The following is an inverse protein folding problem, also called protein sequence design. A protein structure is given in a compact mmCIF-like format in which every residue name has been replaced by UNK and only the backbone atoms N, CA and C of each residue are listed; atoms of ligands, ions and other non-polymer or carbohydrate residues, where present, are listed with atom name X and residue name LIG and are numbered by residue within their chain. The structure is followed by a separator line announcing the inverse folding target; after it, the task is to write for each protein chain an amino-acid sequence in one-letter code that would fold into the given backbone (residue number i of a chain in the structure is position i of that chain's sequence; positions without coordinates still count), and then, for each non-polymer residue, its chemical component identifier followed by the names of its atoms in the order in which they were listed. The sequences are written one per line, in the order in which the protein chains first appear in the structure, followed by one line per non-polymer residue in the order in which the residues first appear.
data_IF_494017829622
#
_entry.id   IF_494017829622
#
_cell.length_a   1.000
_cell.length_b   1.000
_cell.length_c   1.000
_cell.angle_alpha   90.00
_cell.angle_beta   90.00
_cell.angle_gamma   90.00
#
_symmetry.space_group_name_H-M   'P 1'
#
loop_
_entity.id
_entity.type
_entity.pdbx_description
1 polymer ?
#
# COMPACT_ATOMS: atom_id res chain seq x y z
N UNK A 1 -7.63 -9.28 -41.18
CA UNK A 1 -6.61 -9.42 -41.33
C UNK A 1 -6.80 -7.71 -40.63
N UNK A 2 -6.72 -7.20 -39.43
CA UNK A 2 -7.14 -5.59 -39.07
C UNK A 2 -6.01 -4.63 -39.78
N UNK A 3 -6.95 -3.23 -40.21
CA UNK A 3 -6.47 -2.21 -41.22
C UNK A 3 -5.02 -1.56 -40.51
N UNK A 4 -4.49 -1.92 -39.45
CA UNK A 4 -3.04 -1.53 -39.23
C UNK A 4 -1.89 -1.98 -40.02
N UNK A 5 -1.93 -3.05 -41.04
CA UNK A 5 -0.84 -3.22 -42.04
C UNK A 5 -0.48 -2.82 -42.69
N UNK A 6 -1.23 -1.21 -43.33
CA UNK A 6 -0.55 -0.53 -44.47
C UNK A 6 0.17 0.48 -44.23
N UNK A 7 0.36 0.94 -42.95
CA UNK A 7 1.46 2.31 -42.69
C UNK A 7 2.49 1.71 -41.68
N UNK A 8 2.98 0.59 -41.72
CA UNK A 8 4.23 -0.17 -40.75
C UNK A 8 5.47 -0.07 -41.34
N UNK A 9 6.54 0.91 -41.01
CA UNK A 9 7.63 0.86 -41.64
C UNK A 9 8.23 -0.47 -41.65
N UNK A 10 8.56 -0.65 -42.72
CA UNK A 10 9.26 -2.50 -43.25
C UNK A 10 10.59 -2.69 -41.96
N UNK A 11 10.87 -1.65 -41.49
CA UNK A 11 11.96 -2.06 -40.49
C UNK A 11 11.10 -2.59 -38.95
N UNK A 12 10.49 -1.79 -38.75
CA UNK A 12 9.38 -1.79 -37.63
C UNK A 12 9.23 -3.39 -37.94
N UNK A 13 8.40 -3.71 -39.61
CA UNK A 13 8.15 -5.36 -39.29
C UNK A 13 8.71 -6.44 -38.90
N UNK A 14 10.27 -5.91 -39.64
CA UNK A 14 11.04 -6.61 -39.02
C UNK A 14 12.28 -6.94 -37.80
N UNK A 15 11.96 -5.87 -37.13
CA UNK A 15 12.01 -5.97 -35.67
C UNK A 15 10.93 -6.51 -34.74
N UNK A 16 9.86 -6.81 -35.34
CA UNK A 16 9.05 -6.90 -34.57
C UNK A 16 8.85 -8.17 -33.65
N UNK A 17 9.32 -9.63 -34.37
CA UNK A 17 9.63 -10.87 -33.37
C UNK A 17 10.98 -10.56 -32.59
N UNK A 18 11.96 -10.12 -33.00
CA UNK A 18 13.24 -10.10 -31.90
C UNK A 18 12.56 -8.94 -30.34
N UNK A 19 12.41 -7.68 -30.67
CA UNK A 19 11.51 -7.16 -29.70
C UNK A 19 10.57 -7.69 -29.15
N UNK A 20 9.84 -8.67 -29.43
CA UNK A 20 8.82 -9.59 -28.49
C UNK A 20 9.47 -10.41 -27.95
N UNK A 21 10.36 -10.80 -28.54
CA UNK A 21 11.25 -12.09 -27.48
C UNK A 21 11.56 -11.38 -26.52
N UNK A 22 12.32 -10.37 -26.33
CA UNK A 22 12.85 -9.44 -25.50
C UNK A 22 11.97 -9.16 -24.67
N UNK A 23 10.80 -8.40 -24.63
CA UNK A 23 9.98 -8.12 -24.15
C UNK A 23 9.08 -9.01 -23.28
N UNK A 24 9.45 -10.52 -23.55
CA UNK A 24 8.43 -11.61 -22.67
C UNK A 24 9.68 -12.13 -21.91
N UNK A 25 10.85 -11.71 -22.41
CA UNK A 25 11.86 -12.25 -21.31
C UNK A 25 12.52 -11.24 -20.34
N UNK A 26 11.97 -9.75 -20.58
CA UNK A 26 11.76 -9.19 -19.54
C UNK A 26 10.58 -9.08 -18.40
N UNK A 27 9.26 -9.36 -19.32
CA UNK A 27 8.26 -9.92 -18.37
C UNK A 27 8.27 -10.76 -17.34
N UNK A 28 9.01 -12.07 -18.25
CA UNK A 28 9.39 -13.14 -17.03
C UNK A 28 10.12 -12.72 -16.01
N UNK A 29 11.34 -12.01 -16.46
CA UNK A 29 12.26 -11.40 -15.60
C UNK A 29 11.59 -10.63 -14.15
N UNK A 30 11.05 -9.26 -14.59
CA UNK A 30 10.43 -8.98 -13.40
C UNK A 30 9.05 -9.61 -13.10
N UNK A 31 8.16 -10.65 -13.26
CA UNK A 31 7.12 -11.75 -12.90
C UNK A 31 8.27 -12.68 -12.23
N UNK A 32 9.41 -12.94 -11.97
CA UNK A 32 10.47 -14.01 -10.91
C UNK A 32 11.24 -13.29 -10.20
N UNK A 33 11.54 -11.92 -10.49
CA UNK A 33 11.72 -11.10 -9.60
C UNK A 33 11.37 -10.14 -8.36
N UNK A 34 9.58 -10.31 -9.06
CA UNK A 34 8.58 -9.77 -8.05
C UNK A 34 8.59 -10.86 -6.86
N UNK A 35 8.74 -9.98 -4.93
CA UNK A 35 9.09 -10.77 -4.24
C UNK A 35 7.44 -10.97 -3.99
N UNK A 36 7.57 -12.72 -3.82
CA UNK A 36 6.35 -13.09 -4.01
C UNK A 36 5.77 -12.91 -2.30
N UNK A 37 4.52 -12.14 -1.97
CA UNK A 37 4.07 -10.76 -1.07
C UNK A 37 4.08 -12.19 -0.02
N UNK A 38 4.83 -12.63 1.45
CA UNK A 38 4.81 -13.49 2.18
C UNK A 38 2.96 -12.99 2.19
N UNK A 39 2.56 -14.20 3.13
CA UNK A 39 0.92 -13.40 3.84
C UNK A 39 0.90 -12.71 4.51
N UNK A 40 0.40 -11.67 4.40
CA UNK A 40 0.50 -10.70 5.88
C UNK A 40 -0.60 -11.35 6.89
N UNK A 41 0.24 -11.06 8.17
CA UNK A 41 -0.23 -11.48 9.17
C UNK A 41 -1.89 -10.74 9.39
N UNK A 42 -2.93 -11.56 9.46
CA UNK A 42 -4.22 -10.17 10.12
C UNK A 42 -3.63 -9.63 11.46
N UNK A 43 -2.80 -10.47 12.22
CA UNK A 43 -2.44 -9.41 13.45
C UNK A 43 -1.63 -7.95 13.23
N UNK A 44 -0.45 -8.23 11.66
CA UNK A 44 -0.13 -6.72 11.40
C UNK A 44 -1.13 -5.88 10.70
N UNK A 45 -2.02 -6.59 9.76
CA UNK A 45 -3.04 -5.41 9.35
C UNK A 45 -3.77 -4.88 10.13
N UNK A 46 -4.63 -5.85 11.50
CA UNK A 46 -5.52 -5.41 12.70
C UNK A 46 -4.71 -3.78 13.26
N UNK A 47 -3.38 -4.43 13.80
CA UNK A 47 -2.47 -3.64 14.34
C UNK A 47 -2.09 -2.04 13.39
N UNK A 48 -2.00 -2.12 12.16
CA UNK A 48 -1.79 -1.11 11.51
C UNK A 48 -2.84 -0.77 11.40
N UNK A 49 -3.92 -0.77 11.28
CA UNK A 49 -5.66 -0.79 11.16
C UNK A 49 -5.56 0.50 12.42
N UNK A 50 -5.25 0.05 13.84
CA UNK A 50 -5.46 0.92 14.56
C UNK A 50 -4.06 2.03 15.16
N UNK A 51 -2.85 1.58 14.37
CA UNK A 51 -2.08 2.18 14.53
C UNK A 51 -2.37 3.61 13.23
N UNK A 52 -3.03 3.56 11.91
CA UNK A 52 -3.85 4.76 11.38
C UNK A 52 -4.60 5.65 12.34
N UNK A 53 -5.53 4.86 13.16
CA UNK A 53 -6.61 5.50 13.90
C UNK A 53 -5.82 6.46 14.60
N UNK A 54 -4.66 6.01 15.32
CA UNK A 54 -3.79 6.96 16.25
C UNK A 54 -3.42 8.17 15.53
N UNK A 55 -3.14 7.80 14.52
CA UNK A 55 -2.22 9.11 13.78
C UNK A 55 -3.32 10.21 13.21
N UNK A 56 -4.47 9.59 13.39
CA UNK A 56 -5.46 10.40 12.34
C UNK A 56 -5.99 11.04 13.56
N UNK A 57 -6.26 10.10 14.98
CA UNK A 57 -6.29 11.50 16.29
C UNK A 57 -5.35 12.15 16.50
N UNK A 58 -4.20 12.20 16.38
CA UNK A 58 -3.00 12.87 16.93
C UNK A 58 -2.89 14.02 16.08
N UNK A 59 -3.20 14.24 14.76
CA UNK A 59 -3.48 14.99 13.74
C UNK A 59 -4.53 15.77 14.33
N UNK A 60 -5.45 15.11 14.43
CA UNK A 60 -6.99 16.22 15.10
C UNK A 60 -6.70 16.70 16.17
N UNK A 61 -5.63 16.86 17.02
CA UNK A 61 -5.36 17.14 18.23
C UNK A 61 -4.60 18.16 18.08
N UNK A 62 -3.35 18.19 16.92
CA UNK A 62 -2.50 18.77 16.60
C UNK A 62 -3.26 20.10 16.32
N UNK A 63 -4.47 19.78 14.84
CA UNK A 63 -4.76 20.88 14.43
C UNK A 63 -6.29 21.42 15.54
N UNK A 64 -6.44 20.91 16.98
CA UNK A 64 -7.05 21.79 17.73
C UNK A 64 -6.34 22.49 18.64
N UNK A 65 -5.13 21.99 18.57
CA UNK A 65 -4.31 22.61 20.30
C UNK A 65 -4.42 23.96 20.79
N UNK A 66 -5.30 24.87 20.26
CA UNK A 66 -5.46 26.11 20.90
C UNK A 66 -6.62 26.68 20.82
N UNK A 67 -7.44 25.72 20.34
CA UNK A 67 -8.66 26.12 20.22
C UNK A 67 -10.14 25.39 20.97
N UNK A 68 -11.15 25.40 20.98
CA UNK A 68 -12.52 24.92 21.60
C UNK A 68 -12.56 23.54 21.00
N UNK A 69 -12.13 22.67 21.52
CA UNK A 69 -12.05 21.52 20.68
C UNK A 69 -10.86 20.22 21.97
N UNK A 70 -9.92 21.50 21.79
CA UNK A 70 -8.77 20.31 22.26
C UNK A 70 -9.14 19.25 23.67
N UNK A 71 -9.66 19.49 24.30
CA UNK A 71 -9.74 18.38 25.56
C UNK A 71 -11.12 17.58 24.79
N UNK A 72 -11.94 17.34 23.10
CA UNK A 72 -12.64 16.41 23.31
C UNK A 72 -11.34 15.75 22.13
N UNK A 73 -10.63 16.55 21.38
CA UNK A 73 -9.51 15.87 20.60
C UNK A 73 -8.22 15.04 21.11
N UNK A 74 -8.55 15.25 22.56
CA UNK A 74 -7.46 14.25 23.23
C UNK A 74 -8.40 13.18 23.75
N UNK A 75 -9.38 13.44 23.98
CA UNK A 75 -10.35 11.90 24.45
C UNK A 75 -9.79 11.34 23.60
N UNK A 76 -10.26 11.91 22.28
CA UNK A 76 -10.37 10.76 20.71
C UNK A 76 -8.83 10.25 20.82
N UNK A 77 -7.57 10.97 20.94
CA UNK A 77 -6.57 10.21 20.99
C UNK A 77 -6.31 9.12 22.22
N UNK A 78 -6.77 9.29 23.29
CA UNK A 78 -7.05 8.14 24.60
C UNK A 78 -7.65 7.39 24.24
N UNK A 79 -8.65 7.29 23.21
CA UNK A 79 -9.13 6.32 23.02
C UNK A 79 -8.32 5.70 21.98
N UNK A 80 -8.04 6.22 20.69
CA UNK A 80 -7.65 5.37 19.56
C UNK A 80 -5.95 4.69 20.39
N UNK A 81 -5.23 4.93 21.57
CA UNK A 81 -4.21 4.70 21.69
C UNK A 81 -4.56 3.24 22.74
N UNK A 82 -5.73 3.56 23.75
CA UNK A 82 -6.24 2.57 24.09
C UNK A 82 -6.99 1.28 22.71
N UNK A 83 -7.21 1.83 21.62
CA UNK A 83 -7.57 0.36 21.07
C UNK A 83 -6.22 0.00 20.28
N UNK A 84 -5.49 0.80 20.16
CA UNK A 84 -4.08 0.13 19.62
C UNK A 84 -3.54 -0.85 20.77
N UNK A 85 -3.55 -0.55 22.23
CA UNK A 85 -2.76 -1.33 23.19
C UNK A 85 -3.64 -2.97 23.16
N UNK A 86 -5.24 -2.55 22.99
CA UNK A 86 -6.18 -3.65 23.03
C UNK A 86 -5.57 -4.96 21.34
N UNK A 87 -5.42 -4.30 20.35
CA UNK A 87 -5.34 -5.00 19.35
C UNK A 87 -3.84 -5.64 19.50
N UNK A 88 -3.00 -5.03 20.39
CA UNK A 88 -1.26 -5.34 20.14
C UNK A 88 -1.69 -6.58 21.14
N UNK A 89 -2.44 -6.27 22.51
CA UNK A 89 -2.53 -7.48 23.36
C UNK A 89 -3.37 -8.90 22.76
N UNK A 90 -4.23 -8.52 22.28
CA UNK A 90 -4.71 -9.83 21.10
C UNK A 90 -4.26 -10.14 20.34
N UNK A 91 -3.04 -9.86 20.09
CA UNK A 91 -2.02 -10.41 19.35
C UNK A 91 -0.72 -11.01 19.74
N UNK A 92 -0.34 -10.93 20.91
CA UNK A 92 0.54 -10.98 22.03
C UNK A 92 2.07 -9.89 21.44
N UNK A 93 1.69 -9.11 21.03
CA UNK A 93 2.86 -7.76 20.30
C UNK A 93 3.05 -6.93 22.08
N UNK A 94 2.48 -6.84 22.65
CA UNK A 94 2.58 -6.10 24.00
C UNK A 94 2.49 -7.08 25.21
N UNK A 95 3.68 -6.76 26.01
CA UNK A 95 3.89 -7.70 27.39
C UNK A 95 2.43 -7.16 28.21
#
# INVERSE_FOLDING_TARGET
MSALGKNVDPLARALAPVVREMLLAEVQRIAAASPVAKPKSKADDDIMEACRQVASAADGLAQAKFGVGEIAARKSLERAATLLGRAMRKHGRMP
#
